data_IF_613734636313
#
_entry.id   IF_613734636313
#
_cell.length_a   1.000
_cell.length_b   1.000
_cell.length_c   1.000
_cell.angle_alpha   90.00
_cell.angle_beta   90.00
_cell.angle_gamma   90.00
#
_symmetry.space_group_name_H-M   'P 1'
#
loop_
_entity.id
_entity.type
_entity.pdbx_description
1 polymer ?
#
# COMPACT_ATOMS: atom_id res chain seq x y z
N UNK A 1 -15.76 -67.09 -47.41
CA UNK A 1 -16.79 -68.02 -46.04
C UNK A 1 -15.50 -68.16 -45.33
N UNK A 2 -16.14 -68.08 -43.78
CA UNK A 2 -15.54 -68.60 -42.85
C UNK A 2 -14.19 -68.08 -42.33
N UNK A 3 -13.79 -67.58 -40.94
CA UNK A 3 -14.65 -67.67 -39.25
C UNK A 3 -13.94 -67.30 -38.54
N UNK A 4 -14.37 -66.22 -38.05
CA UNK A 4 -13.62 -66.24 -36.34
C UNK A 4 -13.54 -67.51 -35.74
N UNK A 5 -12.02 -67.73 -34.71
CA UNK A 5 -12.55 -68.42 -33.25
C UNK A 5 -12.13 -67.19 -32.42
N UNK A 6 -12.14 -65.68 -31.49
CA UNK A 6 -13.09 -67.25 -30.28
C UNK A 6 -11.83 -66.60 -29.25
N UNK A 7 -12.31 -66.73 -27.95
CA UNK A 7 -11.26 -65.86 -26.69
C UNK A 7 -11.66 -67.00 -26.25
N UNK A 8 -10.56 -67.78 -25.45
CA UNK A 8 -10.47 -67.92 -23.83
C UNK A 8 -8.91 -67.27 -23.25
N UNK A 9 -9.35 -67.12 -22.16
CA UNK A 9 -8.10 -66.51 -20.84
C UNK A 9 -7.54 -68.00 -19.96
N UNK A 10 -6.01 -67.80 -19.97
CA UNK A 10 -5.56 -67.86 -19.08
C UNK A 10 -3.94 -67.52 -18.53
N UNK A 11 -4.11 -66.92 -17.73
CA UNK A 11 -3.07 -67.01 -16.56
C UNK A 11 -1.24 -66.05 -16.95
N UNK A 12 -1.40 -65.13 -16.08
CA UNK A 12 -0.32 -64.84 -15.05
C UNK A 12 0.62 -63.18 -15.24
N UNK A 13 1.27 -62.96 -14.28
CA UNK A 13 2.17 -61.50 -14.18
C UNK A 13 1.72 -61.17 -13.30
N UNK A 14 1.68 -60.29 -11.55
CA UNK A 14 2.18 -59.95 -11.06
C UNK A 14 3.13 -58.50 -11.46
N UNK A 15 2.82 -57.52 -11.22
CA UNK A 15 3.48 -56.39 -11.30
C UNK A 15 2.72 -55.01 -10.94
N UNK A 16 2.92 -54.38 -9.95
CA UNK A 16 2.77 -53.22 -9.53
C UNK A 16 3.38 -52.05 -10.17
N UNK A 17 2.55 -51.34 -10.77
CA UNK A 17 2.54 -49.41 -11.06
C UNK A 17 1.42 -48.92 -11.18
N UNK A 18 1.64 -48.11 -9.82
CA UNK A 18 2.25 -46.65 -9.78
C UNK A 18 1.72 -46.20 -10.90
N UNK A 19 1.16 -45.06 -11.12
CA UNK A 19 1.49 -43.72 -10.76
C UNK A 19 0.25 -42.55 -11.76
N UNK A 20 -0.26 -42.20 -10.09
CA UNK A 20 -1.17 -40.98 -10.54
C UNK A 20 -0.95 -40.02 -11.31
N UNK A 21 -1.97 -39.79 -12.52
CA UNK A 21 -1.99 -39.11 -13.98
C UNK A 21 -1.79 -37.43 -13.24
N UNK A 22 -1.12 -36.71 -12.99
CA UNK A 22 -1.47 -35.14 -13.29
C UNK A 22 -2.75 -34.42 -12.38
N UNK A 23 -2.51 -34.15 -11.37
CA UNK A 23 -2.85 -33.05 -11.16
C UNK A 23 -2.54 -31.71 -11.44
N UNK A 24 -3.24 -30.60 -12.26
CA UNK A 24 -2.39 -29.33 -12.60
C UNK A 24 -2.41 -28.77 -10.77
N UNK A 25 -1.36 -28.79 -10.34
CA UNK A 25 -0.86 -27.85 -9.24
C UNK A 25 -1.89 -26.32 -9.54
N UNK A 26 -3.09 -26.15 -8.45
CA UNK A 26 -3.50 -25.29 -8.40
C UNK A 26 -2.43 -24.19 -8.15
N UNK A 27 -2.05 -23.28 -8.79
CA UNK A 27 -1.42 -22.05 -8.43
C UNK A 27 -2.43 -21.18 -7.24
N UNK A 28 -1.90 -21.37 -5.84
CA UNK A 28 -2.24 -20.66 -4.86
C UNK A 28 -1.98 -19.12 -5.19
N UNK A 29 -3.29 -18.63 -5.32
CA UNK A 29 -2.75 -16.93 -4.73
C UNK A 29 -1.77 -16.56 -3.99
N UNK A 30 -0.15 -16.53 -3.92
CA UNK A 30 0.12 -15.86 -2.93
C UNK A 30 -1.12 -14.50 -2.43
N UNK A 31 -1.78 -15.18 -1.76
CA UNK A 31 -2.38 -14.20 -0.23
C UNK A 31 -1.51 -13.28 -0.07
N UNK A 32 -0.96 -11.89 -0.48
CA UNK A 32 0.29 -11.31 0.21
C UNK A 32 -0.80 -11.00 1.30
N UNK A 33 -0.61 -11.52 2.57
CA UNK A 33 -0.86 -10.81 4.00
C UNK A 33 -0.89 -9.47 4.09
N UNK A 34 -1.64 -8.67 3.65
CA UNK A 34 -1.93 -7.62 4.26
C UNK A 34 -2.96 -7.15 6.00
N UNK A 35 -2.43 -6.36 6.33
CA UNK A 35 -3.04 -5.88 7.08
C UNK A 35 -3.62 -4.08 7.34
N UNK A 36 -4.62 -3.92 8.24
CA UNK A 36 -5.25 -2.79 8.34
C UNK A 36 -4.68 -2.29 9.73
N UNK A 37 -4.17 -1.27 9.79
CA UNK A 37 -3.45 -0.56 10.45
C UNK A 37 -4.42 0.59 11.26
N UNK A 38 -5.15 0.30 12.35
CA UNK A 38 -5.61 0.85 13.36
C UNK A 38 -4.71 2.17 13.59
N UNK A 39 -5.24 3.25 14.13
CA UNK A 39 -4.76 4.63 15.29
C UNK A 39 -4.46 3.98 16.25
N UNK A 40 -3.08 4.06 17.10
CA UNK A 40 -2.37 3.60 18.53
C UNK A 40 -2.95 5.16 19.41
N UNK A 41 -3.36 4.53 20.36
CA UNK A 41 -4.18 5.72 21.43
C UNK A 41 -3.07 5.85 22.69
N UNK A 42 -2.38 4.79 23.82
CA UNK A 42 -1.82 4.44 23.95
C UNK A 42 -0.21 4.11 24.61
N UNK A 43 0.33 4.83 25.14
CA UNK A 43 1.95 5.16 25.20
C UNK A 43 2.35 4.29 26.16
N UNK A 44 1.30 3.58 26.96
CA UNK A 44 2.24 2.46 27.99
C UNK A 44 2.35 0.98 27.40
N UNK A 45 2.49 0.49 26.22
CA UNK A 45 3.03 -0.27 25.82
C UNK A 45 4.78 0.02 25.47
N UNK A 46 5.31 -0.46 25.76
CA UNK A 46 7.09 -0.73 26.05
C UNK A 46 7.21 -1.80 25.05
N UNK A 47 7.16 -1.60 24.19
CA UNK A 47 7.18 -2.60 22.73
C UNK A 47 8.65 -3.00 22.59
N UNK A 48 8.65 -4.43 22.61
CA UNK A 48 10.49 -4.76 22.00
C UNK A 48 10.18 -5.14 20.43
N UNK A 49 10.87 -4.07 19.95
CA UNK A 49 11.00 -3.53 18.43
C UNK A 49 11.95 -4.83 17.87
N UNK A 50 12.24 -5.60 18.50
CA UNK A 50 13.02 -6.54 18.42
C UNK A 50 12.52 -7.73 17.78
N UNK A 51 11.39 -8.08 17.62
CA UNK A 51 10.59 -9.27 17.82
C UNK A 51 9.96 -9.20 16.69
N UNK A 52 9.68 -7.92 16.26
CA UNK A 52 8.28 -7.69 15.59
C UNK A 52 8.37 -7.87 13.79
N UNK A 53 7.58 -8.56 13.57
CA UNK A 53 7.08 -9.51 12.32
C UNK A 53 6.57 -8.42 11.47
N UNK A 54 7.08 -7.75 10.34
CA UNK A 54 6.72 -6.66 9.79
C UNK A 54 5.54 -7.94 8.33
N UNK A 55 4.34 -7.55 8.53
CA UNK A 55 3.74 -7.68 7.41
C UNK A 55 3.81 -7.07 5.72
N UNK A 56 3.54 -8.14 4.58
CA UNK A 56 4.50 -7.41 3.35
C UNK A 56 3.75 -6.65 3.21
N UNK A 57 2.36 -5.95 3.08
CA UNK A 57 1.85 -4.86 3.55
C UNK A 57 1.11 -4.33 4.29
N UNK A 58 1.09 -2.86 5.17
CA UNK A 58 0.58 -2.27 6.11
C UNK A 58 -0.42 -1.23 4.92
N UNK A 59 -1.52 -1.02 5.39
CA UNK A 59 -2.77 -0.04 4.80
C UNK A 59 -3.03 0.73 5.81
N UNK A 60 -2.70 1.76 6.20
CA UNK A 60 -3.11 2.75 7.34
C UNK A 60 -4.78 2.69 7.92
N UNK A 61 -5.56 2.72 8.57
CA UNK A 61 -6.89 3.67 8.78
C UNK A 61 -6.87 4.88 9.10
N UNK A 62 -7.54 5.85 8.58
CA UNK A 62 -7.34 6.75 9.26
C UNK A 62 -8.64 7.04 10.02
N UNK A 63 -9.98 6.36 9.86
CA UNK A 63 -10.82 6.84 10.61
C UNK A 63 -11.35 6.50 12.08
N UNK A 64 -9.93 6.27 12.17
CA UNK A 64 -9.56 6.20 14.25
C UNK A 64 -8.97 7.76 14.24
N UNK A 65 -8.50 8.41 13.05
CA UNK A 65 -8.35 9.66 13.71
C UNK A 65 -9.19 10.76 14.44
N UNK A 66 -8.68 11.93 15.03
CA UNK A 66 -9.18 12.99 15.35
C UNK A 66 -9.88 13.92 14.50
N UNK A 67 -10.35 14.87 14.23
CA UNK A 67 -10.33 16.04 13.10
C UNK A 67 -9.57 17.03 13.78
N UNK A 68 -8.68 17.21 12.86
CA UNK A 68 -7.42 18.70 13.33
C UNK A 68 -6.06 18.20 14.20
N UNK A 69 -6.41 16.20 14.10
CA UNK A 69 -5.65 15.89 14.58
C UNK A 69 -3.93 15.88 13.87
N UNK A 70 -2.87 16.70 15.11
CA UNK A 70 -1.76 16.54 14.43
C UNK A 70 -1.36 15.18 13.95
N UNK A 71 -1.05 14.20 12.70
CA UNK A 71 -0.53 13.02 12.71
C UNK A 71 0.98 13.08 13.09
N UNK A 72 1.72 12.19 13.41
CA UNK A 72 3.20 11.58 14.02
C UNK A 72 3.52 10.56 14.18
N UNK A 73 2.87 10.10 15.50
CA UNK A 73 3.38 8.89 15.66
C UNK A 73 2.12 8.32 16.32
N UNK A 74 1.00 7.79 15.77
CA UNK A 74 -0.12 7.07 15.62
C UNK A 74 0.12 5.86 15.36
N UNK A 75 0.87 5.53 14.37
CA UNK A 75 1.06 4.39 13.32
C UNK A 75 2.41 4.12 13.70
N UNK A 76 3.25 4.42 14.46
CA UNK A 76 4.99 3.89 14.78
C UNK A 76 5.06 2.65 15.16
N UNK A 77 4.23 2.04 15.67
CA UNK A 77 4.14 0.32 15.76
C UNK A 77 4.22 -0.58 14.61
N UNK A 78 4.01 0.86 13.54
CA UNK A 78 4.35 -0.44 12.11
C UNK A 78 5.34 0.14 11.33
N UNK A 79 6.06 1.06 11.75
CA UNK A 79 7.41 1.49 11.89
C UNK A 79 7.21 2.82 11.07
N UNK A 80 6.08 3.46 11.11
CA UNK A 80 6.09 4.59 10.18
C UNK A 80 5.86 6.10 11.06
N UNK A 81 6.48 6.89 10.84
CA UNK A 81 6.05 8.32 11.80
C UNK A 81 6.10 9.41 10.94
N UNK A 82 4.96 10.20 10.78
CA UNK A 82 4.54 11.41 10.28
C UNK A 82 4.83 12.87 10.52
N UNK A 83 5.90 13.54 9.42
CA UNK A 83 5.70 15.07 9.31
C UNK A 83 4.79 15.74 8.93
N UNK A 84 4.39 17.05 9.37
CA UNK A 84 3.41 18.34 8.53
C UNK A 84 2.11 17.21 8.25
N UNK A 85 1.83 16.46 8.78
CA UNK A 85 0.45 15.90 8.39
C UNK A 85 -0.97 16.36 9.75
N UNK A 86 -1.89 16.69 8.73
CA UNK A 86 -3.20 17.23 9.88
C UNK A 86 -4.51 16.17 9.21
N UNK A 87 -5.03 15.25 10.22
CA UNK A 87 -6.23 14.26 9.74
C UNK A 87 -7.27 15.56 9.63
N UNK A 88 -8.11 15.57 8.70
CA UNK A 88 -8.99 16.52 8.27
C UNK A 88 -10.19 15.27 7.64
N UNK A 89 -11.56 15.75 8.30
CA UNK A 89 -12.78 15.56 6.86
C UNK A 89 -12.78 16.68 6.03
N UNK A 90 -12.36 16.52 5.13
CA UNK A 90 -12.73 17.88 3.85
C UNK A 90 -13.87 18.32 3.81
N UNK A 91 -14.00 19.51 3.86
CA UNK A 91 -15.41 20.54 4.40
C UNK A 91 -15.37 21.10 2.78
N UNK A 92 -14.58 21.03 1.63
CA UNK A 92 -14.83 21.39 0.49
C UNK A 92 -14.57 20.27 -0.69
N UNK A 93 -15.67 20.31 -1.59
CA UNK A 93 -15.95 19.08 -2.08
C UNK A 93 -14.92 18.89 -3.80
N UNK A 94 -14.04 19.75 -3.39
CA UNK A 94 -12.74 19.80 -4.47
C UNK A 94 -11.76 19.06 -3.93
N UNK A 95 -11.58 18.59 -3.07
CA UNK A 95 -10.58 17.51 -2.51
C UNK A 95 -11.86 15.91 -1.79
N UNK A 96 -12.21 15.22 -2.68
CA UNK A 96 -13.05 14.06 -2.17
C UNK A 96 -12.32 13.21 -1.66
N UNK A 97 -12.85 12.24 -0.68
CA UNK A 97 -12.18 11.23 0.17
C UNK A 97 -12.56 10.25 -0.85
N UNK A 98 -10.96 9.35 -0.98
CA UNK A 98 -11.05 7.90 -1.97
C UNK A 98 -11.79 6.91 -1.17
N UNK A 99 -11.48 6.69 0.30
CA UNK A 99 -12.25 5.50 1.24
C UNK A 99 -12.63 6.74 2.84
N UNK A 100 -13.61 6.26 3.31
CA UNK A 100 -13.66 6.71 4.75
C UNK A 100 -14.03 8.03 4.55
N UNK A 101 -14.03 8.69 5.78
CA UNK A 101 -13.93 10.45 6.31
C UNK A 101 -12.82 11.17 6.38
N UNK A 102 -12.22 10.34 6.17
CA UNK A 102 -10.53 10.87 6.72
C UNK A 102 -9.71 11.12 5.79
N UNK A 103 -9.12 12.25 5.61
CA UNK A 103 -7.40 12.28 4.58
C UNK A 103 -6.72 12.97 5.78
N UNK A 104 -5.03 12.78 5.10
CA UNK A 104 -4.24 13.44 5.96
C UNK A 104 -3.86 14.63 4.79
N UNK A 105 -3.95 15.99 5.21
CA UNK A 105 -3.39 17.27 4.58
C UNK A 105 -2.01 17.66 4.85
N UNK A 106 -1.59 17.72 3.80
CA UNK A 106 0.12 18.30 3.78
C UNK A 106 0.25 19.61 4.47
N UNK A 107 0.01 20.31 5.73
CA UNK A 107 -0.41 20.92 6.11
C UNK A 107 0.60 21.33 7.61
N UNK A 108 1.02 22.21 8.20
CA UNK A 108 0.75 23.59 8.09
C UNK A 108 2.17 23.74 6.60
N UNK A 109 2.76 23.09 6.44
CA UNK A 109 3.90 23.13 5.30
C UNK A 109 2.93 23.36 3.73
N UNK A 110 2.05 24.02 3.77
CA UNK A 110 1.96 24.56 2.23
C UNK A 110 2.14 23.21 1.17
N UNK A 111 1.41 22.21 1.21
CA UNK A 111 1.66 21.10 0.41
C UNK A 111 2.97 20.01 0.62
N UNK A 112 3.44 19.94 1.51
CA UNK A 112 4.45 18.76 1.80
C UNK A 112 4.08 18.17 3.03
N UNK A 113 4.43 16.67 2.63
CA UNK A 113 4.17 15.89 3.64
C UNK A 113 4.99 14.69 3.45
N UNK A 114 5.56 14.03 4.88
CA UNK A 114 6.70 13.27 5.38
C UNK A 114 6.53 12.21 5.96
N UNK A 115 7.00 10.85 5.19
CA UNK A 115 6.65 9.75 6.28
C UNK A 115 8.28 9.34 6.12
N UNK A 116 8.57 8.59 7.50
CA UNK A 116 9.93 8.48 7.75
C UNK A 116 9.82 7.09 8.08
N UNK A 117 10.81 5.74 8.09
CA UNK A 117 10.33 4.77 8.03
C UNK A 117 11.07 3.94 8.99
N UNK A 118 11.24 3.37 10.09
CA UNK A 118 12.26 2.94 11.18
C UNK A 118 13.25 1.52 10.16
N UNK A 119 12.56 1.06 9.38
CA UNK A 119 12.84 0.12 8.65
C UNK A 119 13.05 0.07 6.67
N UNK A 120 13.48 0.08 6.28
CA UNK A 120 13.61 0.34 4.94
C UNK A 120 12.60 -0.70 4.22
N UNK A 121 11.50 0.24 3.17
CA UNK A 121 10.09 -0.34 2.90
C UNK A 121 10.55 -0.84 1.52
N UNK A 122 9.95 -1.15 0.67
CA UNK A 122 9.93 -1.53 -0.48
C UNK A 122 9.02 -0.74 -1.55
N UNK A 123 8.11 -0.49 -1.28
CA UNK A 123 6.98 0.36 -1.93
C UNK A 123 6.73 1.45 -0.58
N UNK A 124 5.88 2.52 -1.39
CA UNK A 124 4.76 3.43 -0.81
C UNK A 124 3.76 3.79 -2.01
N UNK A 125 3.03 3.82 -1.11
CA UNK A 125 1.38 4.44 -2.28
C UNK A 125 0.73 4.85 -1.41
N UNK A 126 -0.01 5.89 -2.16
CA UNK A 126 -1.41 6.69 -1.54
C UNK A 126 -1.87 7.26 -2.75
N UNK A 127 -3.06 7.72 -2.55
CA UNK A 127 -4.35 8.51 -3.23
C UNK A 127 -4.44 9.81 -3.24
N UNK A 128 -4.09 10.53 -3.85
CA UNK A 128 -3.50 11.88 -4.06
C UNK A 128 -4.88 12.68 -4.70
N UNK A 129 -5.11 13.83 -4.05
CA UNK A 129 -6.16 15.01 -4.87
C UNK A 129 -5.13 16.39 -4.19
N UNK A 130 -5.19 17.39 -5.08
CA UNK A 130 -3.93 18.43 -5.48
C UNK A 130 -4.42 19.28 -5.89
N UNK A 131 -4.04 20.52 -5.67
CA UNK A 131 -4.16 21.87 -6.68
C UNK A 131 -3.37 22.24 -7.50
N UNK A 132 -2.19 21.43 -7.40
CA UNK A 132 -0.59 21.59 -8.07
C UNK A 132 -0.55 20.67 -8.99
N UNK A 133 0.65 20.48 -9.92
CA UNK A 133 1.50 19.54 -10.02
C UNK A 133 1.77 18.87 -8.83
N UNK A 134 1.71 17.66 -8.44
CA UNK A 134 2.40 16.79 -7.39
C UNK A 134 3.50 15.72 -7.40
N UNK A 135 4.48 15.54 -6.89
CA UNK A 135 5.49 14.72 -6.63
C UNK A 135 5.44 13.66 -5.59
N UNK A 136 5.85 12.92 -5.37
CA UNK A 136 6.19 11.12 -3.79
C UNK A 136 7.48 11.47 -4.42
N UNK A 137 8.13 11.89 -3.77
CA UNK A 137 9.61 11.65 -3.80
C UNK A 137 10.01 10.48 -2.93
N UNK A 138 11.07 9.16 -3.03
CA UNK A 138 11.44 8.33 -2.34
C UNK A 138 12.91 8.58 -1.96
N UNK A 139 13.41 8.56 -0.55
CA UNK A 139 14.39 8.42 -0.36
C UNK A 139 15.39 7.23 0.46
N UNK A 140 16.36 7.21 -0.02
CA UNK A 140 17.72 6.08 0.83
C UNK A 140 17.86 6.90 2.11
N UNK A 141 18.62 5.77 3.07
CA UNK A 141 19.11 6.61 4.14
C UNK A 141 20.23 7.26 4.15
N UNK A 142 20.73 7.80 3.09
CA UNK A 142 21.29 9.30 3.02
C UNK A 142 21.21 10.00 2.68
N UNK A 143 19.53 9.82 2.66
CA UNK A 143 18.53 11.12 2.23
C UNK A 143 18.79 11.86 0.61
N UNK A 144 19.13 10.91 -0.15
CA UNK A 144 19.36 10.74 -1.96
C UNK A 144 17.77 10.28 -2.24
N UNK A 145 17.78 11.41 -3.45
CA UNK A 145 16.28 10.87 -3.68
C UNK A 145 16.54 9.34 -4.74
N UNK A 146 15.78 8.10 -4.52
CA UNK A 146 16.24 7.14 -5.51
C UNK A 146 14.87 6.85 -6.56
N UNK A 147 13.60 7.29 -6.04
CA UNK A 147 12.66 7.07 -7.11
C UNK A 147 11.83 7.93 -6.79
N UNK A 148 10.27 8.57 -7.97
CA UNK A 148 9.78 9.32 -7.77
C UNK A 148 8.64 8.85 -8.85
N UNK A 149 7.80 9.41 -8.02
CA UNK A 149 6.01 9.56 -8.64
C UNK A 149 5.96 10.40 -9.48
N UNK A 150 4.78 11.13 -9.88
CA UNK A 150 4.09 12.33 -10.35
C UNK A 150 2.64 12.33 -10.75
N UNK A 151 1.98 13.84 -10.60
CA UNK A 151 0.89 13.81 -10.97
C UNK A 151 1.14 15.09 -11.78
N UNK A 152 0.86 14.98 -13.44
CA UNK A 152 1.89 16.36 -14.15
C UNK A 152 0.84 17.21 -13.74
N UNK A 153 -0.30 17.74 -13.02
CA UNK A 153 -1.30 18.81 -13.12
C UNK A 153 -2.08 18.23 -12.15
N UNK A 154 -2.66 19.46 -11.48
CA UNK A 154 -3.91 19.60 -10.22
C UNK A 154 -4.90 18.48 -10.80
N UNK A 155 -5.38 17.90 -10.15
CA UNK A 155 -6.75 16.92 -10.19
C UNK A 155 -7.76 17.25 -8.90
N UNK A 156 -8.18 18.49 -8.63
CA UNK A 156 -9.66 18.80 -7.85
C UNK A 156 -10.69 17.98 -8.62
N UNK A 157 -11.57 17.96 -8.00
CA UNK A 157 -13.26 17.24 -8.43
C UNK A 157 -13.58 18.64 -8.79
N UNK A 158 -14.26 18.41 -10.10
CA UNK A 158 -15.29 19.60 -10.72
C UNK A 158 -14.57 20.54 -11.35
N UNK A 159 -13.01 20.35 -11.33
CA UNK A 159 -11.88 21.17 -12.73
C UNK A 159 -11.85 20.60 -13.76
N UNK A 160 -11.19 21.45 -14.41
CA UNK A 160 -11.82 21.05 -16.21
C UNK A 160 -9.77 20.28 -16.16
N UNK A 161 -9.21 19.62 -15.54
CA UNK A 161 -8.00 18.82 -15.10
C UNK A 161 -8.60 17.60 -16.22
N UNK A 162 -7.15 17.09 -17.02
CA UNK A 162 -7.63 15.35 -17.30
C UNK A 162 -7.16 14.20 -16.41
N UNK A 163 -6.65 14.61 -15.27
CA UNK A 163 -6.62 13.81 -13.94
C UNK A 163 -7.83 13.99 -13.38
N UNK A 164 -8.15 12.55 -12.52
CA UNK A 164 -9.19 12.42 -11.74
C UNK A 164 -8.63 12.54 -10.80
N UNK A 165 -9.52 13.12 -9.59
CA UNK A 165 -8.97 13.01 -8.10
C UNK A 165 -8.99 11.84 -7.56
N UNK A 166 -7.73 11.71 -6.87
CA UNK A 166 -7.67 10.30 -5.48
C UNK A 166 -6.86 9.30 -6.61
N UNK A 167 -6.10 10.18 -7.81
CA UNK A 167 -5.26 9.16 -8.65
C UNK A 167 -3.67 8.81 -7.63
N UNK A 168 -3.95 7.66 -7.69
CA UNK A 168 -2.94 7.00 -7.13
C UNK A 168 -1.45 6.67 -7.57
N UNK A 169 -0.64 7.59 -6.65
CA UNK A 169 0.68 7.45 -6.46
C UNK A 169 1.32 5.81 -5.90
N UNK A 170 2.08 6.00 -6.51
CA UNK A 170 3.11 4.72 -5.72
C UNK A 170 4.76 5.29 -6.24
N UNK A 171 5.76 4.62 -5.57
CA UNK A 171 6.98 4.73 -5.45
C UNK A 171 7.33 2.98 -5.43
N UNK A 172 8.52 2.52 -5.70
CA UNK A 172 9.15 0.97 -5.25
C UNK A 172 10.51 1.28 -5.72
N UNK A 173 11.29 0.70 -4.24
CA UNK A 173 12.76 0.58 -4.06
C UNK A 173 12.88 -0.20 -3.46
N UNK A 174 14.12 -1.18 -3.01
CA UNK A 174 14.40 -2.12 -1.88
C UNK A 174 14.95 -1.39 -1.36
N UNK A 175 15.22 -0.01 -0.69
CA UNK A 175 15.73 1.10 0.04
C UNK A 175 15.04 2.61 0.46
N UNK A 176 13.95 2.16 0.98
CA UNK A 176 13.09 3.02 0.72
C UNK A 176 12.55 3.32 2.60
N UNK A 177 13.58 4.90 2.71
CA UNK A 177 13.61 4.84 4.21
C UNK A 177 12.65 6.61 4.64
N UNK A 178 12.79 7.25 3.62
CA UNK A 178 11.74 8.06 3.66
C UNK A 178 11.01 8.66 2.69
N UNK A 179 9.88 8.89 2.77
CA UNK A 179 8.86 9.34 1.33
C UNK A 179 8.82 10.73 1.21
N UNK A 180 8.22 11.96 0.46
CA UNK A 180 7.49 12.84 0.82
C UNK A 180 6.51 13.51 -0.11
N UNK A 181 5.26 13.65 -0.03
CA UNK A 181 4.74 14.05 -0.72
C UNK A 181 4.46 15.66 -0.96
N UNK A 182 4.74 16.76 -2.39
CA UNK A 182 4.34 17.65 -2.60
C UNK A 182 4.05 18.62 -3.72
N UNK A 183 3.05 19.54 -3.58
CA UNK A 183 2.20 19.78 -4.17
C UNK A 183 2.96 21.51 -4.39
N UNK A 184 4.12 21.83 -4.60
CA UNK A 184 4.82 22.71 -4.62
C UNK A 184 4.38 24.39 -4.48
N UNK A 185 3.89 24.38 -3.24
CA UNK A 185 3.49 25.49 -2.51
C UNK A 185 1.66 25.39 -3.25
N UNK A 186 0.88 24.69 -3.24
CA UNK A 186 -0.41 24.08 -3.12
C UNK A 186 -0.63 23.63 -2.44
N UNK A 187 -2.19 23.09 -1.98
CA UNK A 187 -2.80 22.31 -1.25
C UNK A 187 -2.59 21.05 -1.78
N UNK A 188 -2.93 19.89 -0.93
CA UNK A 188 -2.95 18.31 -1.42
C UNK A 188 -3.22 17.79 0.09
N UNK A 189 -3.85 16.68 -0.49
CA UNK A 189 -4.76 15.52 0.42
C UNK A 189 -4.67 14.51 -0.07
N UNK A 190 -3.77 13.12 1.04
CA UNK A 190 -3.08 11.77 0.61
C UNK A 190 -4.40 11.10 1.40
N UNK A 191 -4.84 10.10 0.97
CA UNK A 191 -6.05 8.76 1.73
C UNK A 191 -5.13 7.79 0.66
N UNK A 192 -5.84 6.65 2.10
CA UNK A 192 -5.53 5.56 2.25
C UNK A 192 -4.20 5.10 1.96
N UNK A 193 -2.86 5.22 2.43
CA UNK A 193 -1.87 5.48 2.62
C UNK A 193 -1.59 4.17 2.81
N UNK A 194 -0.95 3.31 1.89
CA UNK A 194 -0.02 1.86 2.31
C UNK A 194 1.69 1.80 1.60
N UNK A 195 2.49 0.94 2.73
CA UNK A 195 3.36 0.50 2.10
C UNK A 195 3.84 -1.09 2.68
N UNK A 196 4.96 -1.53 2.08
CA UNK A 196 5.36 -2.74 2.68
C UNK A 196 6.83 -2.87 2.77
N UNK A 197 7.40 -4.28 3.29
CA UNK A 197 8.90 -4.37 3.65
C UNK A 197 9.33 -5.91 2.39
#
# INVERSE_FOLDING_TARGET
MSSVPAQSWDTLGTVARSTDVDRPMYNRPNVVKSIIAAVERDDSQTWDSSAQEFPPCVRLDFEGLTRFEVVCDQYKRWGVRFDNAIAVTPSNPAYPTHSGDIVLMAAPKSGFLELTFERPVQFVSGYVTSSRFTAMSAYNHLGQTITRGELPAANLANSNSGVEPNQQLIVRSPDIHRVTFYAFDGELVVDDISFGY
#
